data_IF_951116695836
#
_entry.id   IF_951116695836
#
_cell.length_a   1.000
_cell.length_b   1.000
_cell.length_c   1.000
_cell.angle_alpha   90.00
_cell.angle_beta   90.00
_cell.angle_gamma   90.00
#
_symmetry.space_group_name_H-M   'P 1'
#
loop_
_entity.id
_entity.type
_entity.pdbx_description
1 polymer ?
#
# COMPACT_ATOMS: atom_id res chain seq x y z
N UNK A 1 8.58 11.61 15.65
CA UNK A 1 7.83 10.86 14.13
C UNK A 1 6.22 10.52 14.86
N UNK A 2 5.32 11.16 13.46
CA UNK A 2 3.90 11.17 14.13
C UNK A 2 3.63 10.35 12.93
N UNK A 3 2.47 9.32 13.38
CA UNK A 3 1.78 8.63 12.30
C UNK A 3 0.06 9.27 12.23
N UNK A 4 -0.02 9.42 11.09
CA UNK A 4 -1.22 10.17 11.03
C UNK A 4 -2.39 8.75 10.02
N UNK A 5 -3.44 8.52 10.13
CA UNK A 5 -4.61 7.69 9.62
C UNK A 5 -5.94 8.53 9.35
N UNK A 6 -6.58 7.93 8.40
CA UNK A 6 -7.63 8.28 7.80
C UNK A 6 -8.22 7.31 6.91
N UNK A 7 -9.52 7.74 6.28
CA UNK A 7 -9.93 6.46 5.02
C UNK A 7 -11.19 6.10 6.04
N UNK A 8 -11.73 4.67 5.46
CA UNK A 8 -12.24 4.09 6.68
C UNK A 8 -12.24 3.16 7.74
N UNK A 9 -12.86 3.09 8.62
CA UNK A 9 -12.28 3.17 10.35
C UNK A 9 -13.73 2.08 11.14
N UNK A 10 -14.40 1.07 9.91
CA UNK A 10 -15.17 0.52 10.63
C UNK A 10 -15.33 -0.42 11.34
N UNK A 11 -14.03 -0.59 12.19
CA UNK A 11 -13.38 -1.29 12.39
C UNK A 11 -12.62 -1.21 13.99
N UNK A 12 -12.68 0.09 14.13
CA UNK A 12 -11.78 0.75 15.20
C UNK A 12 -10.55 0.90 15.04
N UNK A 13 -10.17 0.47 13.01
CA UNK A 13 -7.91 0.62 12.95
C UNK A 13 -7.66 1.74 13.61
N UNK A 14 -8.30 2.86 13.26
CA UNK A 14 -7.51 4.10 13.36
C UNK A 14 -8.04 4.75 14.55
N UNK A 15 -8.20 4.07 15.44
CA UNK A 15 -8.34 4.54 17.16
C UNK A 15 -10.05 4.46 17.60
N UNK A 16 -10.14 5.45 18.49
CA UNK A 16 -11.89 5.26 19.11
C UNK A 16 -12.82 6.09 18.71
N UNK A 17 -12.43 6.64 17.63
CA UNK A 17 -13.84 7.60 17.29
C UNK A 17 -14.83 7.45 16.71
N UNK A 18 -15.63 8.33 17.23
CA UNK A 18 -16.82 7.79 16.62
C UNK A 18 -17.28 7.78 15.66
N UNK A 19 -16.99 6.86 14.18
CA UNK A 19 -17.46 6.81 13.14
C UNK A 19 -17.02 5.90 12.35
N UNK A 20 -17.44 5.20 11.07
CA UNK A 20 -17.25 4.25 10.33
C UNK A 20 -16.20 4.88 9.10
N UNK A 21 -16.41 6.27 8.89
CA UNK A 21 -15.27 6.94 8.42
C UNK A 21 -14.28 8.06 8.70
N UNK A 22 -13.38 8.27 8.30
CA UNK A 22 -11.96 9.58 8.96
C UNK A 22 -11.94 10.19 7.33
N UNK A 23 -12.61 11.58 7.61
CA UNK A 23 -12.15 12.09 5.89
C UNK A 23 -11.14 12.95 6.10
N UNK A 24 -10.61 13.53 7.72
CA UNK A 24 -8.76 14.21 7.77
C UNK A 24 -8.29 13.20 8.57
N UNK A 25 -6.82 13.83 7.97
CA UNK A 25 -5.68 12.58 9.03
C UNK A 25 -6.08 13.17 10.16
N UNK A 26 -5.87 12.16 11.04
CA UNK A 26 -6.04 11.76 12.52
C UNK A 26 -4.92 11.51 13.38
N UNK A 27 -4.39 11.65 14.35
CA UNK A 27 -2.77 11.09 14.91
C UNK A 27 -3.20 9.79 15.82
N UNK A 28 -2.61 8.39 14.78
CA UNK A 28 -2.38 7.24 15.41
C UNK A 28 -2.83 6.79 16.56
N UNK A 29 -4.07 6.84 17.36
CA UNK A 29 -3.95 6.62 19.01
C UNK A 29 -4.18 5.17 19.60
N UNK A 30 -2.99 4.81 20.01
CA UNK A 30 -2.90 3.56 20.70
C UNK A 30 -3.18 3.29 21.90
N UNK A 31 -4.45 3.00 22.00
CA UNK A 31 -5.15 2.43 23.71
C UNK A 31 -4.32 1.19 24.16
N UNK A 32 -3.55 0.74 25.17
CA UNK A 32 -3.05 -0.09 25.50
C UNK A 32 -1.65 -0.16 26.51
N UNK A 33 -1.32 -0.43 27.25
CA UNK A 33 -0.56 -1.24 28.21
C UNK A 33 0.85 -0.32 28.16
N UNK A 34 0.94 1.01 28.29
CA UNK A 34 2.09 1.96 27.82
C UNK A 34 2.30 2.21 26.15
N UNK A 35 1.66 2.14 26.01
CA UNK A 35 1.74 2.04 23.99
C UNK A 35 1.83 3.76 23.25
N UNK A 36 1.12 4.17 24.58
CA UNK A 36 1.50 5.75 24.07
C UNK A 36 2.80 6.98 23.95
N UNK A 37 3.64 6.48 24.76
CA UNK A 37 4.99 6.60 24.75
C UNK A 37 5.74 6.13 23.81
N UNK A 38 5.76 4.89 22.94
CA UNK A 38 6.24 4.04 22.12
C UNK A 38 6.62 4.90 20.67
N UNK A 39 7.75 4.54 20.17
CA UNK A 39 7.73 5.52 18.94
C UNK A 39 7.32 4.18 17.95
N UNK A 40 6.15 4.45 17.55
CA UNK A 40 5.70 3.69 16.09
C UNK A 40 6.33 4.24 14.82
N UNK A 41 6.97 2.58 14.37
CA UNK A 41 7.68 2.70 13.12
C UNK A 41 7.72 2.24 11.88
N UNK A 42 6.64 1.72 12.11
CA UNK A 42 5.38 1.19 10.76
C UNK A 42 4.03 0.96 11.18
N UNK A 43 3.45 1.24 10.30
CA UNK A 43 1.63 0.73 10.49
C UNK A 43 1.58 -0.09 9.05
N UNK A 44 0.77 -1.13 9.23
CA UNK A 44 0.59 -1.79 7.71
C UNK A 44 -0.93 -2.23 8.11
N UNK A 45 -1.69 -1.94 7.52
CA UNK A 45 -3.33 -2.44 7.45
C UNK A 45 -3.34 -3.43 6.67
N UNK A 46 -4.45 -3.78 7.47
CA UNK A 46 -5.23 -4.81 6.91
C UNK A 46 -6.55 -4.45 6.73
N UNK A 47 -7.23 -5.48 5.91
CA UNK A 47 -9.28 -5.17 5.61
C UNK A 47 -9.78 -4.57 7.09
N UNK A 48 -9.60 -5.35 8.00
CA UNK A 48 -10.19 -5.23 9.42
C UNK A 48 -9.83 -4.75 10.63
N UNK A 49 -8.29 -4.94 10.67
CA UNK A 49 -7.15 -4.38 11.34
C UNK A 49 -5.88 -3.55 10.84
N UNK A 50 -5.46 -3.19 11.76
CA UNK A 50 -3.97 -2.20 11.24
C UNK A 50 -2.96 -2.88 12.44
N UNK A 51 -1.61 -3.59 11.74
CA UNK A 51 -0.78 -3.98 12.88
C UNK A 51 0.36 -2.60 12.55
N UNK A 52 0.86 -2.84 13.70
CA UNK A 52 1.53 -1.36 14.19
C UNK A 52 3.02 -2.07 14.88
N UNK A 53 4.25 -1.45 14.37
CA UNK A 53 5.07 -2.25 15.00
C UNK A 53 5.97 -0.99 15.37
N UNK A 54 6.65 -1.11 16.64
CA UNK A 54 7.37 -0.23 17.69
C UNK A 54 8.96 -0.43 17.78
N UNK A 55 9.64 0.74 18.10
CA UNK A 55 10.99 1.03 17.71
C UNK A 55 12.23 -0.17 18.49
N UNK A 56 11.28 -0.60 19.43
CA UNK A 56 11.75 -1.04 20.79
C UNK A 56 11.06 -2.87 20.43
N UNK A 57 10.35 -3.17 18.78
CA UNK A 57 10.16 -4.34 18.52
C UNK A 57 8.67 -5.04 19.18
N UNK A 58 7.90 -4.29 19.89
CA UNK A 58 6.72 -4.72 20.15
C UNK A 58 5.64 -4.76 19.02
N UNK A 59 4.56 -5.23 18.61
CA UNK A 59 3.55 -5.31 17.77
C UNK A 59 2.16 -5.27 18.50
N UNK A 60 1.78 -4.56 17.80
CA UNK A 60 0.17 -4.21 18.12
C UNK A 60 -1.06 -4.13 17.23
N UNK A 61 -2.27 -4.95 17.30
CA UNK A 61 -3.12 -5.12 16.42
C UNK A 61 -4.19 -4.27 17.15
N UNK A 62 -5.06 -3.56 16.01
CA UNK A 62 -5.75 -2.35 16.37
C UNK A 62 -7.25 -2.77 15.12
N UNK A 63 -8.04 -3.37 15.60
CA UNK A 63 -9.01 -3.27 14.92
C UNK A 63 -10.16 -4.51 15.25
N UNK A 64 -10.81 -5.14 14.02
CA UNK A 64 -10.81 -6.75 13.99
C UNK A 64 -10.06 -7.94 14.37
N UNK A 65 -9.96 -8.36 15.51
CA UNK A 65 -8.81 -9.08 15.70
C UNK A 65 -9.40 -10.32 16.40
N UNK A 66 -9.26 -11.54 16.58
CA UNK A 66 -9.55 -12.39 17.21
C UNK A 66 -11.02 -13.01 17.22
N UNK A 67 -11.70 -12.16 16.28
CA UNK A 67 -13.61 -12.46 15.98
C UNK A 67 -13.94 -11.20 16.67
N UNK A 68 -13.58 -10.47 17.23
CA UNK A 68 -13.75 -9.51 18.38
C UNK A 68 -13.72 -8.07 17.80
N UNK A 69 -14.34 -7.01 17.15
CA UNK A 69 -14.24 -5.62 16.80
C UNK A 69 -13.76 -4.98 18.22
N UNK A 70 -12.89 -3.60 17.55
CA UNK A 70 -12.41 -2.71 18.19
C UNK A 70 -11.72 -3.21 19.46
N UNK A 71 -10.72 -4.02 18.68
CA UNK A 71 -9.91 -4.59 19.91
C UNK A 71 -8.29 -4.02 19.67
N UNK A 72 -7.54 -3.72 20.83
CA UNK A 72 -5.95 -3.99 20.81
C UNK A 72 -5.40 -4.51 21.72
N UNK A 73 -4.88 -5.46 20.75
CA UNK A 73 -3.84 -6.55 21.51
C UNK A 73 -2.60 -6.08 21.11
N UNK A 74 -1.97 -6.12 22.39
CA UNK A 74 -0.35 -5.98 22.21
C UNK A 74 0.58 -7.00 22.70
N UNK A 75 1.95 -7.24 21.68
CA UNK A 75 2.50 -8.45 22.18
C UNK A 75 3.62 -7.15 22.13
N UNK A 76 4.63 -7.22 23.25
CA UNK A 76 5.30 -6.28 24.06
C UNK A 76 6.67 -7.22 23.84
N UNK A 77 7.73 -6.59 23.39
CA UNK A 77 9.06 -6.88 22.91
C UNK A 77 9.39 -8.60 22.18
N UNK A 78 8.44 -8.53 21.32
CA UNK A 78 8.03 -9.17 20.54
C UNK A 78 9.45 -9.84 19.78
N UNK A 79 10.55 -8.80 19.62
CA UNK A 79 11.34 -8.49 18.70
C UNK A 79 10.65 -8.50 16.96
N UNK A 80 9.71 -7.95 17.01
CA UNK A 80 8.82 -7.71 15.10
C UNK A 80 9.87 -6.50 15.04
N UNK A 81 10.31 -7.08 13.56
CA UNK A 81 11.01 -6.22 12.67
C UNK A 81 10.38 -5.14 11.75
N UNK A 82 9.34 -6.69 11.15
CA UNK A 82 8.18 -6.18 10.00
C UNK A 82 6.79 -6.82 10.39
N UNK A 83 6.18 -7.23 9.97
CA UNK A 83 4.78 -7.57 10.20
C UNK A 83 3.96 -7.10 8.49
N UNK A 84 3.16 -8.57 7.95
CA UNK A 84 2.64 -9.06 6.46
C UNK A 84 1.51 -9.17 7.48
N UNK A 85 0.03 -8.03 7.97
CA UNK A 85 -1.16 -8.86 7.88
C UNK A 85 -2.08 -9.28 6.85
N UNK A 86 -2.63 -10.28 6.93
CA UNK A 86 -4.15 -10.57 6.62
C UNK A 86 -5.39 -11.07 7.00
N UNK A 87 -6.26 -11.15 6.83
CA UNK A 87 -7.67 -11.48 7.34
C UNK A 87 -7.78 -12.42 8.19
N UNK A 88 -6.88 -13.89 7.64
CA UNK A 88 -6.44 -15.13 8.31
C UNK A 88 -5.56 -14.77 8.85
N UNK A 89 -4.45 -14.71 8.38
CA UNK A 89 -2.86 -15.09 8.58
C UNK A 89 -2.43 -13.52 9.57
N UNK A 90 -1.51 -13.74 9.91
CA UNK A 90 -0.32 -12.72 10.36
C UNK A 90 1.16 -12.69 10.15
N UNK A 91 1.72 -12.38 9.37
CA UNK A 91 2.79 -12.84 9.35
C UNK A 91 4.20 -12.35 10.10
N UNK A 92 4.94 -12.84 10.72
CA UNK A 92 5.78 -11.59 11.94
C UNK A 92 7.57 -12.30 11.08
N UNK A 93 7.85 -10.65 10.83
CA UNK A 93 9.77 -10.96 10.58
C UNK A 93 10.47 -10.61 12.04
N UNK A 94 10.84 -11.44 12.40
CA UNK A 94 12.22 -11.45 13.65
C UNK A 94 13.43 -11.21 12.73
N UNK A 95 14.29 -10.98 13.43
CA UNK A 95 15.74 -11.23 12.78
C UNK A 95 16.31 -12.38 12.34
N UNK A 96 15.74 -13.49 12.68
CA UNK A 96 16.32 -14.81 12.38
C UNK A 96 15.26 -15.52 12.03
N UNK A 97 13.84 -14.94 11.81
CA UNK A 97 13.26 -16.23 11.51
C UNK A 97 11.55 -15.02 11.03
N UNK A 98 10.98 -15.64 10.26
CA UNK A 98 9.54 -15.58 9.98
C UNK A 98 8.46 -16.28 10.43
N UNK A 99 7.71 -16.27 10.56
CA UNK A 99 6.48 -16.73 11.44
C UNK A 99 5.30 -16.70 11.22
N UNK A 100 3.86 -17.27 10.93
CA UNK A 100 2.98 -17.48 10.64
C UNK A 100 1.98 -17.60 11.80
N UNK A 101 1.22 -16.46 12.13
CA UNK A 101 -0.25 -17.10 12.97
C UNK A 101 -1.52 -16.85 12.57
N UNK A 102 -2.62 -17.95 12.97
CA UNK A 102 -3.99 -17.84 12.72
C UNK A 102 -4.56 -16.38 13.41
N UNK A 103 -5.13 -15.47 12.55
CA UNK A 103 -5.84 -14.13 13.58
C UNK A 103 -6.58 -14.89 14.30
N UNK A 104 -7.75 -15.81 13.87
CA UNK A 104 -8.83 -15.85 15.02
C UNK A 104 -7.99 -16.36 15.89
N UNK A 105 -6.89 -16.98 16.30
CA UNK A 105 -6.56 -17.71 17.37
C UNK A 105 -5.82 -17.00 19.03
N UNK A 106 -5.65 -15.85 17.82
CA UNK A 106 -5.52 -14.45 19.13
C UNK A 106 -6.22 -14.00 20.07
N UNK A 107 -5.89 -14.25 21.29
CA UNK A 107 -6.30 -13.53 22.42
C UNK A 107 -6.37 -12.45 22.63
N UNK A 108 -7.23 -11.48 23.50
CA UNK A 108 -7.03 -10.52 24.00
C UNK A 108 -6.08 -9.64 25.00
N UNK A 109 -5.34 -10.62 25.37
CA UNK A 109 -4.39 -10.64 26.49
C UNK A 109 -2.73 -10.70 26.01
N UNK A 110 -2.99 -10.65 24.68
CA UNK A 110 -1.93 -10.54 23.89
C UNK A 110 -0.45 -11.82 23.87
N UNK A 111 -0.65 -13.13 24.33
CA UNK A 111 -0.53 -14.23 24.57
C UNK A 111 0.18 -14.61 22.99
N UNK A 112 1.43 -14.69 23.32
CA UNK A 112 1.95 -15.09 21.78
C UNK A 112 1.52 -17.03 21.52
N UNK A 113 0.97 -17.11 20.58
CA UNK A 113 0.51 -18.37 20.03
C UNK A 113 1.49 -19.25 19.59
N UNK A 114 1.61 -20.46 19.44
CA UNK A 114 2.39 -21.12 18.21
C UNK A 114 2.08 -21.00 17.09
N UNK A 115 3.00 -21.24 16.18
CA UNK A 115 2.97 -20.17 14.97
C UNK A 115 2.76 -22.13 14.02
N UNK A 116 1.68 -21.55 13.40
CA UNK A 116 1.16 -22.47 12.16
C UNK A 116 2.48 -22.52 11.06
N UNK A 117 2.89 -21.65 10.79
CA UNK A 117 4.09 -21.68 10.36
C UNK A 117 5.87 -20.89 10.11
N UNK A 118 6.54 -21.56 10.13
CA UNK A 118 7.77 -20.92 10.90
C UNK A 118 9.16 -21.15 9.66
N UNK A 119 10.25 -19.82 9.08
CA UNK A 119 11.10 -20.34 8.53
C UNK A 119 12.04 -19.48 9.36
N UNK A 120 13.35 -20.43 9.55
CA UNK A 120 14.34 -19.87 9.81
C UNK A 120 15.68 -19.58 8.90
N UNK A 121 16.45 -17.82 8.85
CA UNK A 121 17.50 -17.35 8.63
C UNK A 121 18.44 -18.10 9.47
N UNK A 122 19.53 -17.83 8.47
CA UNK A 122 21.26 -18.70 9.36
C UNK A 122 21.83 -17.26 9.92
N UNK A 123 21.37 -16.27 9.14
CA UNK A 123 22.10 -14.91 9.09
C UNK A 123 21.12 -13.46 9.45
N UNK A 124 21.20 -12.74 9.83
CA UNK A 124 20.82 -11.01 10.75
C UNK A 124 19.72 -11.00 9.06
N UNK A 125 18.64 -10.97 9.15
CA UNK A 125 18.12 -10.43 7.74
C UNK A 125 17.34 -9.12 8.09
N UNK A 126 17.66 -8.18 7.10
CA UNK A 126 17.53 -6.37 7.59
C UNK A 126 16.55 -5.66 6.18
N UNK A 127 16.01 -6.69 5.42
CA UNK A 127 14.81 -6.26 4.45
C UNK A 127 13.63 -6.22 4.84
N UNK A 128 12.48 -5.48 4.37
CA UNK A 128 11.19 -5.20 4.40
C UNK A 128 10.24 -6.48 3.85
N UNK A 129 9.50 -6.96 4.32
CA UNK A 129 8.30 -8.20 3.52
C UNK A 129 7.64 -7.28 2.47
N UNK A 130 7.41 -7.86 2.00
CA UNK A 130 7.48 -9.45 1.22
C UNK A 130 8.56 -10.19 1.34
N UNK A 131 9.56 -9.71 0.89
CA UNK A 131 11.20 -10.13 0.47
C UNK A 131 11.68 -11.04 2.02
N UNK A 132 12.34 -12.00 2.02
CA UNK A 132 12.93 -12.85 2.42
C UNK A 132 14.06 -13.70 1.91
N UNK A 133 15.01 -14.48 2.82
CA UNK A 133 15.97 -15.10 2.02
C UNK A 133 15.86 -15.77 1.35
N UNK A 134 16.18 -15.71 0.03
CA UNK A 134 15.93 -16.31 -1.61
C UNK A 134 14.65 -16.35 -2.01
N UNK A 135 14.15 -15.86 -1.47
CA UNK A 135 12.53 -15.62 -2.18
C UNK A 135 11.20 -14.53 -1.49
N UNK A 136 10.22 -14.70 -1.21
CA UNK A 136 9.33 -14.01 -0.47
C UNK A 136 8.19 -14.88 0.19
N UNK A 137 7.41 -14.37 1.25
CA UNK A 137 6.76 -14.22 1.99
C UNK A 137 5.53 -14.19 0.94
N UNK A 138 4.31 -14.86 1.29
CA UNK A 138 2.58 -14.77 0.95
C UNK A 138 2.18 -15.05 1.95
N UNK A 139 0.58 -13.62 1.84
CA UNK A 139 -0.02 -13.70 3.24
C UNK A 139 -1.54 -15.12 3.01
N UNK A 140 -1.12 -15.77 2.10
CA UNK A 140 -1.89 -17.24 1.98
C UNK A 140 -0.84 -19.01 2.13
N UNK A 141 -1.18 -19.48 2.22
CA UNK A 141 -0.48 -20.80 1.82
C UNK A 141 -0.37 -21.10 0.35
N UNK A 142 0.95 -21.69 -0.17
CA UNK A 142 2.14 -21.88 0.61
C UNK A 142 2.78 -20.55 0.95
N UNK A 143 3.50 -20.08 2.12
CA UNK A 143 3.43 -18.61 2.65
C UNK A 143 4.92 -18.40 1.86
N UNK A 144 5.63 -19.29 1.42
CA UNK A 144 7.24 -18.84 1.38
C UNK A 144 7.06 -19.26 -0.56
N UNK A 145 7.78 -18.69 -1.22
CA UNK A 145 8.12 -18.92 -2.67
C UNK A 145 9.65 -18.53 -2.94
N UNK A 146 10.40 -19.37 -3.27
CA UNK A 146 11.44 -19.29 -4.10
C UNK A 146 11.46 -17.86 -5.00
N UNK A 147 12.46 -17.39 -5.06
CA UNK A 147 12.92 -16.77 -6.16
C UNK A 147 14.05 -17.40 -7.11
N UNK A 148 14.19 -17.08 -8.00
CA UNK A 148 15.63 -17.71 -9.11
C UNK A 148 16.85 -16.74 -8.23
N UNK A 149 17.63 -17.59 -7.86
CA UNK A 149 18.88 -17.17 -7.23
C UNK A 149 19.77 -16.00 -8.27
N UNK A 150 19.45 -16.10 -9.56
CA UNK A 150 20.12 -15.03 -10.26
C UNK A 150 19.32 -13.60 -10.42
N UNK A 151 18.82 -13.67 -9.74
CA UNK A 151 17.41 -12.53 -9.35
C UNK A 151 17.80 -11.35 -8.22
N UNK A 152 18.76 -10.17 -8.22
CA UNK A 152 19.00 -9.52 -7.06
C UNK A 152 17.62 -8.65 -6.63
N UNK A 153 16.86 -9.82 -6.23
CA UNK A 153 15.84 -8.86 -5.50
C UNK A 153 16.70 -7.48 -4.59
N UNK A 154 15.45 -6.28 -4.71
CA UNK A 154 15.60 -5.34 -3.91
C UNK A 154 14.41 -4.82 -3.13
N UNK A 155 13.39 -5.03 -3.58
CA UNK A 155 12.12 -4.31 -3.46
C UNK A 155 11.01 -5.55 -3.74
N UNK A 156 10.14 -5.63 -2.99
CA UNK A 156 8.76 -6.38 -3.61
C UNK A 156 7.50 -5.50 -3.06
N UNK A 157 6.35 -5.85 -4.17
CA UNK A 157 5.04 -5.49 -3.68
C UNK A 157 4.38 -6.83 -4.12
N UNK A 158 3.49 -6.78 -3.52
CA UNK A 158 2.26 -7.62 -3.68
C UNK A 158 0.71 -7.62 -3.93
N UNK A 159 0.44 -7.67 -5.13
CA UNK A 159 -1.34 -7.03 -5.14
C UNK A 159 -1.99 -8.31 -4.90
N UNK A 160 -3.30 -8.21 -5.11
CA UNK A 160 -4.49 -9.37 -5.12
C UNK A 160 -4.02 -10.65 -5.68
N UNK A 161 -3.83 -10.80 -6.29
CA UNK A 161 -3.02 -11.81 -7.77
C UNK A 161 -2.09 -11.35 -8.74
N UNK A 162 -0.73 -10.23 -8.30
CA UNK A 162 0.20 -10.19 -9.12
C UNK A 162 1.66 -9.91 -8.09
N UNK A 163 2.39 -10.02 -8.58
CA UNK A 163 3.76 -9.53 -8.12
C UNK A 163 4.56 -8.67 -8.53
N UNK A 164 5.20 -7.81 -8.19
CA UNK A 164 6.10 -6.78 -8.62
C UNK A 164 7.27 -6.67 -8.24
N UNK A 165 8.51 -6.84 -8.56
CA UNK A 165 9.71 -7.20 -8.21
C UNK A 165 10.68 -5.72 -8.76
N UNK A 166 11.33 -5.19 -7.75
CA UNK A 166 12.53 -4.69 -8.24
C UNK A 166 13.60 -5.33 -7.88
N UNK A 167 14.55 -5.08 -8.99
CA UNK A 167 15.66 -5.29 -9.04
C UNK A 167 16.59 -4.47 -8.29
N UNK A 168 18.28 -5.39 -8.02
CA UNK A 168 19.09 -4.25 -7.90
C UNK A 168 19.57 -3.20 -9.07
N UNK A 169 19.29 -3.67 -10.34
CA UNK A 169 19.64 -3.19 -11.05
C UNK A 169 18.85 -2.11 -11.98
N UNK A 170 17.68 -1.61 -11.12
CA UNK A 170 16.74 -1.04 -11.16
C UNK A 170 15.58 -1.47 -12.18
N UNK A 171 15.43 -2.84 -12.50
CA UNK A 171 14.41 -3.53 -13.38
C UNK A 171 13.27 -4.04 -12.59
N UNK A 172 12.21 -3.75 -13.36
CA UNK A 172 10.82 -4.00 -13.04
C UNK A 172 10.47 -5.68 -13.41
N UNK A 173 10.31 -6.72 -12.78
CA UNK A 173 9.31 -7.46 -12.96
C UNK A 173 8.17 -8.35 -12.78
N UNK A 174 7.40 -8.57 -13.13
CA UNK A 174 6.19 -8.85 -12.71
C UNK A 174 5.23 -9.92 -13.47
N UNK A 175 4.41 -10.52 -12.57
CA UNK A 175 4.29 -12.00 -12.71
C UNK A 175 2.91 -12.30 -11.97
N UNK A 176 1.95 -12.99 -12.15
CA UNK A 176 0.26 -13.47 -11.66
C UNK A 176 -0.63 -13.22 -12.92
N UNK A 177 -1.90 -12.61 -12.22
CA UNK A 177 -2.83 -12.60 -12.95
C UNK A 177 -2.72 -11.03 -13.94
N UNK A 178 -2.81 -10.81 -14.74
CA UNK A 178 -3.02 -10.13 -15.55
C UNK A 178 -4.18 -9.61 -16.59
N UNK A 179 -5.73 -10.00 -15.78
CA UNK A 179 -6.52 -9.80 -16.66
C UNK A 179 -7.02 -8.25 -16.42
N UNK A 180 -6.62 -7.56 -15.81
CA UNK A 180 -6.84 -5.84 -15.77
C UNK A 180 -5.45 -5.06 -15.57
N UNK A 181 -4.39 -6.02 -17.17
CA UNK A 181 -3.11 -4.73 -17.61
C UNK A 181 -2.64 -4.97 -16.20
N UNK A 182 -2.50 -5.26 -15.04
CA UNK A 182 -1.57 -5.08 -13.78
C UNK A 182 -0.29 -5.81 -14.06
N UNK A 183 0.08 -6.23 -15.13
CA UNK A 183 1.84 -6.77 -15.19
C UNK A 183 2.37 -5.01 -16.21
N UNK A 184 1.46 -4.52 -16.91
CA UNK A 184 2.21 -3.92 -17.71
C UNK A 184 2.70 -4.13 -18.88
N UNK A 185 3.01 -5.62 -19.38
CA UNK A 185 3.56 -6.43 -20.70
C UNK A 185 2.92 -5.51 -21.87
N UNK A 186 1.54 -4.92 -22.27
CA UNK A 186 1.16 -4.33 -22.91
C UNK A 186 -0.63 -5.72 -23.37
N UNK A 187 -0.68 -6.35 -22.73
CA UNK A 187 -1.29 -7.21 -22.46
C UNK A 187 -2.59 -7.75 -21.28
N UNK A 188 -2.85 -8.17 -21.55
CA UNK A 188 -4.05 -8.82 -19.85
C UNK A 188 -3.89 -10.38 -19.99
N UNK A 189 -2.73 -10.89 -20.17
CA UNK A 189 -2.47 -12.38 -20.05
C UNK A 189 -1.44 -12.53 -18.86
N UNK A 190 -1.77 -13.74 -18.45
CA UNK A 190 -1.70 -14.30 -17.12
C UNK A 190 -0.07 -14.86 -17.30
N UNK A 191 0.85 -13.99 -16.46
CA UNK A 191 2.55 -14.98 -16.58
C UNK A 191 2.53 -15.76 -15.36
N UNK A 192 3.34 -16.37 -15.46
CA UNK A 192 3.54 -17.67 -14.35
C UNK A 192 4.92 -17.30 -13.62
N UNK A 193 5.81 -16.71 -14.16
CA UNK A 193 7.34 -16.45 -13.77
C UNK A 193 7.48 -15.17 -13.69
N UNK A 194 8.63 -14.00 -13.12
CA UNK A 194 8.97 -13.01 -13.10
C UNK A 194 9.64 -12.84 -14.83
N UNK A 195 8.53 -11.68 -15.12
CA UNK A 195 8.67 -11.27 -16.62
C UNK A 195 9.22 -9.84 -16.56
N UNK A 196 10.06 -9.62 -17.30
CA UNK A 196 10.74 -8.34 -17.37
C UNK A 196 9.40 -7.05 -17.68
N UNK A 197 9.48 -5.83 -17.28
CA UNK A 197 8.51 -5.05 -18.26
C UNK A 197 9.10 -4.01 -19.33
N UNK A 198 9.18 -4.43 -20.39
CA UNK A 198 10.10 -4.53 -21.24
C UNK A 198 9.80 -2.83 -21.87
N UNK A 199 8.35 -2.06 -21.41
CA UNK A 199 8.13 -0.53 -21.61
C UNK A 199 9.37 0.31 -20.61
N UNK A 200 9.38 -0.58 -19.61
CA UNK A 200 10.70 0.76 -18.22
C UNK A 200 11.80 0.82 -19.01
N UNK A 201 12.38 -0.18 -20.15
CA UNK A 201 13.50 -0.14 -20.56
C UNK A 201 14.21 0.89 -20.43
N UNK A 202 15.24 0.81 -20.47
CA UNK A 202 16.49 2.30 -20.28
C UNK A 202 16.14 3.40 -19.02
N UNK A 203 14.93 3.15 -18.71
CA UNK A 203 14.81 3.78 -17.25
C UNK A 203 14.99 2.66 -16.04
N UNK A 204 15.84 3.37 -14.84
CA UNK A 204 16.35 3.34 -13.55
C UNK A 204 15.39 3.28 -12.89
N UNK A 205 14.44 2.43 -12.29
CA UNK A 205 13.22 2.21 -11.60
C UNK A 205 14.15 2.50 -9.52
N UNK A 206 13.58 2.99 -8.78
CA UNK A 206 14.21 2.93 -7.15
C UNK A 206 12.78 2.22 -6.35
N UNK A 207 11.38 2.87 -6.79
CA UNK A 207 10.65 2.49 -6.01
C UNK A 207 9.69 1.79 -7.01
N UNK A 208 8.59 0.89 -6.08
CA UNK A 208 7.68 -0.37 -6.54
C UNK A 208 6.77 -0.21 -5.89
N UNK A 209 5.08 -0.13 -6.16
CA UNK A 209 4.00 -0.70 -5.60
C UNK A 209 2.75 -1.01 -6.11
N UNK A 210 2.04 -1.92 -5.61
CA UNK A 210 0.67 -2.89 -6.28
C UNK A 210 -0.23 -2.43 -5.20
N UNK A 211 -1.29 -1.82 -6.05
CA UNK A 211 -2.55 -2.48 -4.95
C UNK A 211 -3.48 -3.32 -5.46
N UNK A 212 -4.83 -3.54 -5.77
CA UNK A 212 -5.84 -4.76 -6.02
C UNK A 212 -5.18 -5.43 -7.09
N UNK A 213 -5.52 -4.61 -8.31
CA UNK A 213 -5.52 -4.61 -9.59
C UNK A 213 -4.53 -3.80 -10.61
N UNK A 214 -3.51 -2.80 -9.57
CA UNK A 214 -2.75 -1.95 -10.58
C UNK A 214 -1.34 -1.92 -9.87
N UNK A 215 -0.22 -1.33 -10.41
CA UNK A 215 1.24 -1.33 -10.30
C UNK A 215 1.51 -0.24 -10.16
N UNK A 216 2.28 0.67 -9.35
CA UNK A 216 3.18 1.47 -9.73
C UNK A 216 4.51 1.62 -9.48
N UNK A 217 5.65 2.35 -10.32
CA UNK A 217 6.79 2.68 -10.08
C UNK A 217 7.23 4.01 -10.09
N UNK A 218 8.27 4.55 -9.73
CA UNK A 218 8.99 5.43 -9.44
C UNK A 218 10.35 4.98 -9.96
N UNK A 219 10.73 6.49 -11.49
CA UNK A 219 11.99 6.23 -11.64
C UNK A 219 13.25 7.25 -10.87
N UNK A 220 14.43 7.08 -10.88
CA UNK A 220 15.46 7.62 -10.23
C UNK A 220 15.43 9.58 -10.37
N UNK A 221 15.00 9.93 -11.32
CA UNK A 221 14.70 10.73 -11.64
C UNK A 221 12.80 11.26 -10.87
N UNK A 222 12.41 10.45 -10.51
CA UNK A 222 11.35 10.98 -9.89
C UNK A 222 9.82 11.13 -10.40
N UNK A 223 10.03 10.52 -11.84
CA UNK A 223 8.89 10.06 -12.90
C UNK A 223 7.96 8.89 -12.23
N UNK A 224 6.63 9.22 -12.14
CA UNK A 224 5.64 8.24 -11.87
C UNK A 224 5.02 7.83 -12.90
N UNK A 225 5.00 6.29 -12.61
CA UNK A 225 4.50 5.53 -13.95
C UNK A 225 3.23 4.63 -13.24
N UNK A 226 2.23 4.38 -13.92
CA UNK A 226 1.23 3.86 -12.93
C UNK A 226 0.21 2.88 -14.87
N UNK A 227 0.02 1.49 -13.74
CA UNK A 227 -0.72 0.46 -15.27
C UNK A 227 -1.79 -0.36 -14.27
N UNK A 228 -2.39 -0.50 -14.89
CA UNK A 228 -3.31 -1.61 -14.50
C UNK A 228 -5.37 -1.41 -14.87
N UNK A 229 -5.84 -1.95 -13.98
CA UNK A 229 -7.46 -1.19 -13.67
C UNK A 229 -7.54 0.21 -12.96
N UNK A 230 -8.34 0.51 -13.94
CA UNK A 230 -8.53 2.26 -13.78
C UNK A 230 -10.18 2.47 -13.71
N UNK A 231 -11.18 1.72 -13.62
CA UNK A 231 -12.31 2.56 -13.13
C UNK A 231 -12.86 2.97 -12.16
N UNK A 232 -11.93 2.57 -11.34
CA UNK A 232 -12.09 4.05 -9.77
C UNK A 232 -10.91 5.21 -9.79
N UNK A 233 -10.74 5.00 -10.98
CA UNK A 233 -9.23 6.37 -10.77
C UNK A 233 -7.78 6.09 -10.26
N UNK A 234 -7.88 5.30 -10.03
CA UNK A 234 -6.34 5.19 -9.12
C UNK A 234 -5.37 4.83 -9.59
N UNK A 235 -5.36 5.29 -11.52
CA UNK A 235 -4.46 5.43 -11.94
C UNK A 235 -3.60 7.03 -12.36
N UNK A 236 -4.88 7.64 -11.96
CA UNK A 236 -4.43 9.16 -12.04
C UNK A 236 -4.96 9.40 -13.83
N UNK A 237 -5.60 8.66 -14.06
CA UNK A 237 -5.75 8.95 -15.68
C UNK A 237 -7.76 8.98 -16.18
N UNK A 238 -7.83 9.82 -16.61
CA UNK A 238 -9.37 9.75 -17.28
C UNK A 238 -10.10 8.23 -17.03
N UNK A 239 -10.69 8.44 -16.23
CA UNK A 239 -11.96 6.71 -16.00
C UNK A 239 -13.23 7.12 -16.61
N UNK A 240 -13.99 5.79 -17.37
CA UNK A 240 -15.20 5.55 -17.67
C UNK A 240 -16.26 6.49 -16.33
N UNK A 241 -15.86 5.69 -15.20
CA UNK A 241 -17.01 5.84 -13.84
C UNK A 241 -17.03 6.79 -13.61
N UNK A 242 -16.09 7.65 -13.53
CA UNK A 242 -15.63 9.70 -13.21
C UNK A 242 -16.61 10.19 -14.01
N UNK A 243 -16.93 10.15 -15.56
CA UNK A 243 -17.57 10.59 -16.34
C UNK A 243 -18.61 10.96 -15.93
N UNK A 244 -19.47 9.72 -16.05
CA UNK A 244 -20.74 9.20 -15.89
C UNK A 244 -21.37 10.41 -14.30
N UNK A 245 -20.77 10.64 -13.62
CA UNK A 245 -21.12 11.33 -12.37
C UNK A 245 -20.56 12.52 -12.55
N UNK A 246 -19.98 13.19 -13.17
CA UNK A 246 -20.29 14.68 -13.54
C UNK A 246 -21.51 15.20 -14.15
N UNK A 247 -22.27 15.82 -13.65
CA UNK A 247 -23.47 16.29 -13.76
C UNK A 247 -23.60 16.98 -15.34
N UNK A 248 -23.96 16.39 -16.28
CA UNK A 248 -23.89 17.22 -17.40
C UNK A 248 -24.34 18.34 -17.43
N UNK A 249 -23.26 19.46 -18.05
CA UNK A 249 -23.88 20.56 -18.22
C UNK A 249 -24.38 20.55 -19.26
N UNK A 250 -25.26 20.13 -20.01
CA UNK A 250 -26.29 20.82 -20.86
C UNK A 250 -26.15 21.93 -21.27
N UNK A 251 -25.11 22.48 -22.18
CA UNK A 251 -25.43 23.63 -22.88
C UNK A 251 -25.35 23.31 -24.31
N UNK A 252 -26.76 23.29 -24.98
CA UNK A 252 -27.30 23.15 -26.37
C UNK A 252 -27.49 21.98 -26.56
N UNK A 253 -28.63 20.91 -27.32
CA UNK A 253 -28.94 19.43 -27.18
C UNK A 253 -28.38 19.55 -28.82
N UNK A 254 -27.94 19.93 -29.68
CA UNK A 254 -27.90 19.56 -30.78
C UNK A 254 -26.32 19.05 -31.69
N UNK A 255 -25.36 18.52 -30.44
CA UNK A 255 -24.58 17.84 -31.61
C UNK A 255 -24.87 16.57 -31.10
N UNK A 256 -25.22 15.20 -31.39
CA UNK A 256 -24.69 14.15 -31.73
C UNK A 256 -23.79 13.54 -31.10
N UNK A 257 -23.40 13.96 -30.43
CA UNK A 257 -21.67 13.09 -30.43
C UNK A 257 -21.67 11.87 -29.90
N UNK A 258 -20.93 11.28 -30.97
CA UNK A 258 -20.82 10.11 -31.85
C UNK A 258 -19.18 9.82 -31.14
N UNK A 259 -18.36 11.09 -30.71
CA UNK A 259 -16.59 10.66 -30.24
C UNK A 259 -16.29 11.27 -29.29
N UNK A 260 -17.37 11.54 -27.91
CA UNK A 260 -16.77 11.40 -26.63
C UNK A 260 -16.08 10.42 -25.68
N UNK A 261 -16.08 9.48 -26.47
CA UNK A 261 -15.80 7.91 -25.72
C UNK A 261 -14.32 7.81 -25.44
N UNK A 262 -13.61 8.23 -26.43
CA UNK A 262 -11.95 7.81 -27.30
C UNK A 262 -11.24 7.92 -26.42
N UNK A 263 -11.42 9.32 -24.99
CA UNK A 263 -10.18 9.42 -24.28
C UNK A 263 -10.41 8.68 -22.64
N UNK A 264 -11.53 8.19 -22.86
CA UNK A 264 -11.06 7.14 -21.36
C UNK A 264 -10.68 5.60 -21.32
N UNK A 265 -9.93 5.93 -19.91
CA UNK A 265 -8.89 4.45 -19.77
C UNK A 265 -9.76 3.57 -18.44
N UNK A 266 -10.31 2.27 -19.17
CA UNK A 266 -10.79 1.77 -18.21
C UNK A 266 -9.83 0.76 -17.56
N UNK A 267 -8.59 0.32 -18.43
CA UNK A 267 -7.57 -0.80 -18.48
C UNK A 267 -6.52 -0.07 -18.90
N UNK A 268 -5.52 -0.15 -18.27
CA UNK A 268 -4.17 0.77 -18.75
C UNK A 268 -2.79 -0.68 -18.68
N UNK A 269 -2.86 -1.51 -19.92
CA UNK A 269 -1.87 -2.28 -19.72
C UNK A 269 -0.64 -2.45 -19.74
N UNK A 270 0.38 -1.18 -19.99
CA UNK A 270 1.38 -1.14 -19.92
C UNK A 270 2.24 0.61 -19.19
N UNK A 271 2.94 0.69 -18.87
CA UNK A 271 2.98 1.94 -17.59
C UNK A 271 2.76 3.10 -18.64
N UNK A 272 2.25 3.93 -18.18
CA UNK A 272 1.89 5.41 -18.39
C UNK A 272 2.70 6.19 -17.22
N UNK A 273 2.96 7.17 -17.88
CA UNK A 273 3.80 8.66 -17.06
C UNK A 273 2.85 9.30 -16.58
N UNK A 274 3.16 9.54 -15.40
CA UNK A 274 1.52 10.57 -14.36
C UNK A 274 1.97 11.73 -14.24
N UNK A 275 1.64 12.66 -14.69
CA UNK A 275 1.58 14.14 -14.72
C UNK A 275 1.33 14.27 -12.87
N UNK A 276 2.48 14.83 -12.27
CA UNK A 276 2.43 15.42 -10.61
C UNK A 276 2.06 16.98 -10.44
N UNK A 277 0.72 17.07 -10.03
CA UNK A 277 0.40 18.64 -9.77
C UNK A 277 2.27 19.61 -9.44
N UNK A 278 2.39 20.63 -9.98
CA UNK A 278 3.63 21.56 -9.48
C UNK A 278 4.76 20.87 -10.58
N UNK A 279 5.02 19.85 -10.87
CA UNK A 279 5.90 18.91 -11.49
C UNK A 279 7.11 18.94 -10.63
N UNK A 280 5.98 17.84 -9.16
CA UNK A 280 6.46 17.56 -8.16
C UNK A 280 6.96 16.09 -8.29
N UNK A 281 8.83 15.80 -7.95
CA UNK A 281 9.12 14.55 -7.73
C UNK A 281 8.39 13.76 -7.41
N UNK A 282 8.29 12.59 -7.36
CA UNK A 282 7.96 11.21 -6.77
C UNK A 282 9.18 10.99 -5.49
N UNK A 283 8.60 10.61 -4.39
CA UNK A 283 9.98 9.91 -3.85
C UNK A 283 9.60 8.35 -2.81
N UNK A 284 8.33 8.03 -2.07
CA UNK A 284 7.59 6.90 -2.21
C UNK A 284 6.11 6.90 -2.64
N UNK A 285 6.01 5.50 -2.65
CA UNK A 285 4.41 5.47 -3.29
C UNK A 285 4.16 3.98 -2.62
N UNK A 286 2.80 4.24 -2.45
CA UNK A 286 2.23 2.81 -1.46
C UNK A 286 0.42 2.87 -2.60
N UNK A 287 -0.18 1.62 -2.63
CA UNK A 287 -1.29 1.56 -3.63
C UNK A 287 -2.57 0.52 -2.32
N UNK A 288 -3.36 1.52 -2.37
CA UNK A 288 -4.60 0.49 -1.46
C UNK A 288 -5.10 -0.79 -2.74
N UNK A 289 -6.81 -1.26 -2.25
CA UNK A 289 -7.13 -1.88 -3.29
C UNK A 289 -7.21 -0.67 -4.82
N UNK A 290 -7.84 0.25 -4.32
CA UNK A 290 -8.32 1.16 -6.03
C UNK A 290 -8.02 2.36 -5.07
N UNK A 291 -6.68 2.61 -4.63
CA UNK A 291 -6.26 4.24 -4.71
C UNK A 291 -4.78 4.19 -4.36
N UNK A 292 -3.97 5.21 -4.66
CA UNK A 292 -2.88 5.49 -5.03
C UNK A 292 -2.41 6.40 -3.93
N UNK A 293 -1.39 6.65 -3.50
CA UNK A 293 -0.66 7.81 -2.53
C UNK A 293 0.84 7.58 -2.66
N UNK A 294 1.51 8.61 -2.99
CA UNK A 294 2.73 9.40 -3.41
C UNK A 294 3.15 10.25 -2.93
N UNK A 295 4.06 9.93 -1.93
CA UNK A 295 4.43 10.96 -1.21
C UNK A 295 5.92 11.67 -2.45
N UNK A 296 5.37 13.09 -2.45
CA UNK A 296 6.91 14.04 -3.64
C UNK A 296 7.82 14.43 -2.54
N UNK A 297 8.51 15.07 -2.93
CA UNK A 297 9.49 15.78 -2.04
C UNK A 297 8.75 17.37 -1.52
N UNK A 298 7.16 17.50 -2.23
CA UNK A 298 6.01 17.82 -1.44
C UNK A 298 4.65 17.32 -1.53
N UNK A 299 4.91 15.99 -0.71
CA UNK A 299 3.17 15.64 -0.63
C UNK A 299 2.73 14.41 -0.83
N UNK A 300 1.70 13.92 -0.77
CA UNK A 300 0.81 12.91 -1.35
C UNK A 300 -0.41 12.71 -1.23
N UNK A 301 -1.28 11.39 -1.43
CA UNK A 301 -2.73 11.82 -2.03
C UNK A 301 -3.79 10.53 -1.18
N UNK A 302 -4.99 10.84 -1.26
CA UNK A 302 -6.01 10.68 -0.36
C UNK A 302 -6.03 11.68 1.41
N UNK A 303 -7.32 11.97 1.67
CA UNK A 303 -7.59 12.73 2.80
C UNK A 303 -7.84 14.41 2.70
N UNK A 304 -8.48 14.19 1.60
CA UNK A 304 -9.13 16.11 1.34
C UNK A 304 -10.22 16.24 2.35
N UNK A 305 -10.67 15.89 2.82
CA UNK A 305 -12.15 15.88 3.60
C UNK A 305 -13.27 15.65 3.25
N UNK A 306 -13.17 15.19 2.00
CA UNK A 306 -14.59 14.34 1.39
C UNK A 306 -14.30 13.21 0.83
N UNK A 307 -15.35 12.33 0.40
CA UNK A 307 -15.27 11.06 -0.20
C UNK A 307 -15.59 11.04 -1.61
N UNK A 308 -15.47 11.68 -2.52
CA UNK A 308 -15.25 11.84 -4.02
C UNK A 308 -13.96 11.39 -4.58
N UNK A 309 -14.26 10.13 -5.73
CA UNK A 309 -13.15 9.62 -6.34
C UNK A 309 -12.30 11.16 -6.93
N UNK A 310 -11.32 10.47 -7.80
CA UNK A 310 -10.75 11.41 -8.28
C UNK A 310 -9.66 10.58 -9.21
N UNK A 311 -9.74 10.80 -10.28
CA UNK A 311 -9.08 10.16 -11.41
C UNK A 311 -8.01 11.29 -12.04
N UNK A 312 -7.34 12.37 -11.00
CA UNK A 312 -6.06 13.07 -11.19
C UNK A 312 -5.67 13.23 -9.91
N UNK A 313 -4.01 13.36 -10.01
CA UNK A 313 -3.69 13.80 -8.71
C UNK A 313 -3.84 14.93 -8.07
N UNK A 314 -3.84 15.25 -7.08
CA UNK A 314 -4.32 15.99 -5.79
C UNK A 314 -3.74 16.38 -4.91
N UNK A 315 -2.98 17.08 -4.42
CA UNK A 315 -2.04 17.28 -3.19
C UNK A 315 -3.14 17.19 -1.89
N UNK A 316 -2.87 16.73 -1.04
CA UNK A 316 -3.64 16.46 0.53
C UNK A 316 -2.92 17.75 1.38
N UNK A 317 -3.98 19.13 1.35
CA UNK A 317 -3.69 20.05 2.23
C UNK A 317 -3.31 20.33 3.20
N UNK A 318 -3.86 18.83 4.29
CA UNK A 318 -3.66 19.18 5.41
C UNK A 318 -2.28 19.07 6.37
N UNK A 319 -1.76 18.21 5.56
CA UNK A 319 -0.36 17.94 5.75
C UNK A 319 1.19 19.38 5.29
N UNK A 320 0.88 19.89 4.27
CA UNK A 320 0.82 21.01 3.79
C UNK A 320 0.40 22.31 4.80
N UNK A 321 -1.00 22.65 5.41
CA UNK A 321 -0.86 23.98 5.86
C UNK A 321 -0.47 23.40 7.92
N UNK A 322 -0.80 21.74 7.91
CA UNK A 322 0.02 21.58 8.92
C UNK A 322 1.75 21.84 9.40
N UNK A 323 2.45 22.47 8.05
CA UNK A 323 3.50 22.37 8.24
C UNK A 323 4.55 20.79 8.33
N UNK A 324 3.30 19.96 8.18
CA UNK A 324 4.53 18.56 8.25
C UNK A 324 5.48 18.15 6.95
N UNK A 325 6.34 17.60 7.52
CA UNK A 325 7.23 16.62 6.24
C UNK A 325 7.34 15.33 6.34
N UNK A 326 6.28 15.21 5.14
CA UNK A 326 5.88 13.71 5.09
C UNK A 326 6.77 12.38 5.00
N UNK A 327 7.00 11.67 5.45
CA UNK A 327 8.26 10.62 5.27
C UNK A 327 7.64 9.36 4.52
N UNK A 328 7.27 8.89 4.73
CA UNK A 328 6.72 7.42 4.36
C UNK A 328 4.98 7.81 4.53
N UNK A 329 4.36 6.49 3.88
CA UNK A 329 2.76 6.52 3.70
C UNK A 329 2.96 5.20 3.10
N UNK A 330 1.68 4.03 3.79
CA UNK A 330 1.18 2.68 3.61
C UNK A 330 -0.88 2.71 3.09
N UNK A 331 -0.69 2.36 2.51
CA UNK A 331 -1.90 2.38 1.82
C UNK A 331 -3.08 0.98 2.57
N UNK A 332 -4.30 0.93 3.12
CA UNK A 332 -4.85 -0.27 3.02
C UNK A 332 -5.71 -0.78 2.12
N UNK A 333 -6.67 -1.43 2.31
CA UNK A 333 -7.79 -1.62 1.15
C UNK A 333 -8.45 -0.17 0.97
N UNK A 334 -8.86 0.19 2.01
CA UNK A 334 -9.75 1.66 2.63
C UNK A 334 -9.24 2.64 3.24
N UNK A 335 -8.10 2.59 4.05
CA UNK A 335 -7.23 3.84 4.77
C UNK A 335 -5.82 3.62 4.24
N UNK A 336 -5.24 4.90 4.91
CA UNK A 336 -4.41 5.14 4.56
C UNK A 336 -3.57 5.64 6.19
N UNK A 337 -2.27 5.67 5.98
CA UNK A 337 -1.21 5.86 6.76
C UNK A 337 -0.42 6.52 6.60
N UNK A 338 0.03 7.38 7.36
CA UNK A 338 1.16 8.89 7.04
C UNK A 338 2.17 8.68 7.82
N UNK A 339 3.31 8.58 8.12
CA UNK A 339 3.96 9.21 8.74
C UNK A 339 4.64 10.47 8.21
N UNK A 340 4.96 11.18 9.60
CA UNK A 340 5.46 12.76 9.13
C UNK A 340 6.03 12.82 10.53
N UNK A 341 6.81 14.49 10.17
CA UNK A 341 7.43 14.86 11.16
C UNK A 341 7.12 16.69 11.12
N UNK A 342 7.39 17.05 12.36
CA UNK A 342 6.96 18.96 12.19
C UNK A 342 8.14 19.27 11.19
N UNK A 343 8.00 20.02 10.55
CA UNK A 343 9.01 20.72 10.31
C UNK A 343 9.37 21.50 11.34
N UNK A 344 10.96 21.86 11.45
CA UNK A 344 11.74 22.63 12.14
C UNK A 344 11.46 23.88 11.88
N UNK A 345 10.97 24.99 13.20
CA UNK A 345 10.53 26.21 13.18
C UNK A 345 11.83 26.83 12.88
#
# INVERSE_FOLDING_TARGET
MLWFGFGYSGFGQLGPGEGFTLNLPEPVQLKGANVEKKRIVRAVPSWSYTAVVTDEGSLLLSGCVGGSPQQVICFPSLGCCDVLPSEKYLIILRKERAECWDVLHLDCKGTVPEPMWKMEFSDLYDTAFPLVAKGYVLSEPPFFRELPPTLQAQKMALGNEHAVLLTSDGKVLTWGSGRHGQLGHGDVEDVSEPRVVEALHGLTVREVASGGWHTVSISESGDLYCWGWNESGQLGLPSKALQEERPFSREDPTECDEDEDDDLIGIQSFPALIDLPQETEAAKVSCGSRHTATVTRKYGQLGHGDTKNLDQPKRVEFFYQGKFCVKDVTCGHWNTYVMCLPEAK
#
